data_IF_712671313060
#
_entry.id   IF_712671313060
#
_cell.length_a   1.000
_cell.length_b   1.000
_cell.length_c   1.000
_cell.angle_alpha   90.00
_cell.angle_beta   90.00
_cell.angle_gamma   90.00
#
_symmetry.space_group_name_H-M   'P 1'
#
loop_
_entity.id
_entity.type
_entity.pdbx_description
1 polymer ?
#
# COMPACT_ATOMS: atom_id res chain seq x y z
N UNK A 1 -20.59 25.63 -4.75
CA UNK A 1 -20.10 24.95 -4.31
C UNK A 1 -20.00 23.61 -3.16
N UNK A 2 -20.85 23.97 -2.71
CA UNK A 2 -21.19 22.29 -1.75
C UNK A 2 -21.78 21.48 -2.09
N UNK A 3 -21.54 21.35 -3.52
CA UNK A 3 -22.90 19.98 -4.09
C UNK A 3 -21.80 18.97 -4.69
N UNK A 4 -20.54 18.99 -5.00
CA UNK A 4 -19.23 18.12 -5.39
C UNK A 4 -18.95 17.59 -3.81
N UNK A 5 -18.76 18.25 -2.72
CA UNK A 5 -18.74 17.87 -1.78
C UNK A 5 -19.20 16.61 -1.58
N UNK A 6 -20.56 17.28 -0.66
CA UNK A 6 -21.65 16.31 -1.18
C UNK A 6 -22.15 15.04 -1.63
N UNK A 7 -21.93 15.54 -3.05
CA UNK A 7 -22.03 14.19 -4.11
C UNK A 7 -21.05 12.94 -3.97
N UNK A 8 -19.69 13.63 -3.93
CA UNK A 8 -18.44 12.32 -3.17
C UNK A 8 -19.09 11.59 -1.95
N UNK A 9 -19.22 12.52 -1.18
CA UNK A 9 -19.45 12.16 0.53
C UNK A 9 -20.69 10.62 0.55
N UNK A 10 -21.68 11.28 -0.69
CA UNK A 10 -22.79 10.37 -1.19
C UNK A 10 -22.41 9.07 -1.65
N UNK A 11 -21.61 9.31 -2.70
CA UNK A 11 -20.92 8.16 -3.22
C UNK A 11 -20.11 6.89 -2.13
N UNK A 12 -19.60 7.45 -1.38
CA UNK A 12 -18.74 6.30 -0.48
C UNK A 12 -19.44 5.76 0.34
N UNK A 13 -20.71 6.52 0.68
CA UNK A 13 -21.63 5.82 1.16
C UNK A 13 -23.04 4.81 0.75
N UNK A 14 -22.99 5.15 -0.49
CA UNK A 14 -23.87 4.90 -1.22
C UNK A 14 -22.83 3.18 -1.83
N UNK A 15 -21.59 3.07 -1.74
CA UNK A 15 -20.64 1.99 -2.08
C UNK A 15 -20.89 1.12 -0.91
N UNK A 16 -20.65 1.90 0.34
CA UNK A 16 -20.56 1.12 2.22
C UNK A 16 -22.29 -0.03 2.17
N UNK A 17 -22.94 1.08 1.47
CA UNK A 17 -24.43 0.28 1.86
C UNK A 17 -24.07 -0.95 0.65
N UNK A 18 -24.03 -0.46 -0.56
CA UNK A 18 -24.09 -1.99 -1.45
C UNK A 18 -23.27 -2.55 -1.33
N UNK A 19 -22.25 -2.65 -0.69
CA UNK A 19 -21.56 -3.65 0.07
C UNK A 19 -21.84 -4.47 1.11
N UNK A 20 -22.84 -3.54 1.87
CA UNK A 20 -22.71 -4.30 2.96
C UNK A 20 -23.88 -5.29 2.65
N UNK A 21 -25.08 -4.51 1.79
CA UNK A 21 -26.48 -5.20 1.08
C UNK A 21 -26.17 -6.48 0.89
N UNK A 22 -24.83 -6.70 -0.61
CA UNK A 22 -24.53 -7.56 -0.78
C UNK A 22 -23.80 -8.81 -0.05
N UNK A 23 -22.99 -8.48 0.97
CA UNK A 23 -22.66 -9.38 1.53
C UNK A 23 -23.66 -9.94 3.15
N UNK A 24 -24.69 -9.08 3.05
CA UNK A 24 -25.63 -9.87 3.72
C UNK A 24 -25.63 -11.43 4.12
N UNK A 25 -26.19 -12.05 3.14
CA UNK A 25 -26.60 -13.62 2.95
C UNK A 25 -25.43 -14.27 3.97
N UNK A 26 -24.16 -13.88 4.07
CA UNK A 26 -22.77 -14.49 4.59
C UNK A 26 -23.20 -14.18 6.45
N UNK A 27 -23.95 -13.40 6.79
CA UNK A 27 -23.72 -13.18 7.70
C UNK A 27 -25.41 -13.96 8.74
N UNK A 28 -25.89 -14.75 7.69
CA UNK A 28 -26.89 -15.79 8.16
C UNK A 28 -26.43 -16.82 8.63
N UNK A 29 -25.17 -17.54 8.33
CA UNK A 29 -25.15 -18.71 8.50
C UNK A 29 -23.71 -18.28 9.24
N UNK A 30 -22.80 -17.65 9.21
CA UNK A 30 -21.62 -17.15 10.39
C UNK A 30 -21.53 -15.84 10.85
N UNK A 31 -20.99 -16.27 11.99
CA UNK A 31 -20.64 -14.74 12.46
C UNK A 31 -19.21 -14.51 12.01
N UNK A 32 -19.43 -12.86 12.32
CA UNK A 32 -18.65 -11.37 12.13
C UNK A 32 -17.41 -12.09 12.37
N UNK A 33 -16.98 -12.70 13.97
CA UNK A 33 -16.20 -13.06 14.74
C UNK A 33 -15.14 -14.16 13.79
N UNK A 34 -15.97 -15.32 13.34
CA UNK A 34 -15.91 -16.35 12.97
C UNK A 34 -15.12 -16.15 11.41
N UNK A 35 -15.44 -15.44 10.51
CA UNK A 35 -15.62 -14.97 9.14
C UNK A 35 -13.74 -14.31 9.57
N UNK A 36 -13.85 -13.54 10.33
CA UNK A 36 -12.63 -12.45 10.34
C UNK A 36 -10.95 -13.02 11.08
N UNK A 37 -11.19 -14.72 11.99
CA UNK A 37 -10.30 -15.38 12.60
C UNK A 37 -10.19 -16.65 12.07
N UNK A 38 -11.09 -17.21 11.10
CA UNK A 38 -10.65 -18.43 10.54
C UNK A 38 -9.61 -18.26 9.46
N UNK A 39 -8.73 -19.70 9.38
CA UNK A 39 -7.97 -19.72 8.53
C UNK A 39 -8.13 -20.66 7.37
N UNK A 40 -9.58 -21.09 7.29
CA UNK A 40 -10.05 -22.26 6.80
C UNK A 40 -10.46 -21.70 5.29
N UNK A 41 -10.18 -21.64 4.14
CA UNK A 41 -11.19 -20.91 3.05
C UNK A 41 -11.35 -22.09 2.02
N UNK A 42 -12.52 -22.35 2.38
CA UNK A 42 -12.85 -23.94 1.46
C UNK A 42 -14.75 -23.62 1.00
N UNK A 43 -14.80 -22.77 0.11
CA UNK A 43 -15.92 -22.06 -0.33
C UNK A 43 -17.30 -23.23 -0.71
N UNK A 44 -16.73 -24.56 -1.41
CA UNK A 44 -17.30 -25.37 -1.64
C UNK A 44 -17.86 -26.38 -0.16
N UNK A 45 -17.47 -25.83 0.79
CA UNK A 45 -17.82 -26.59 1.67
C UNK A 45 -18.51 -25.81 3.08
N UNK A 46 -18.86 -24.55 2.28
CA UNK A 46 -19.17 -23.11 3.36
C UNK A 46 -18.33 -22.72 4.41
N UNK A 47 -17.24 -23.15 4.50
CA UNK A 47 -15.78 -22.20 4.87
C UNK A 47 -15.35 -21.21 4.54
N UNK A 48 -15.36 -20.12 4.93
CA UNK A 48 -14.95 -18.78 4.79
C UNK A 48 -14.10 -17.97 5.93
N UNK A 49 -13.03 -18.05 5.75
CA UNK A 49 -12.17 -17.46 6.91
C UNK A 49 -11.07 -16.50 5.90
N UNK A 50 -10.91 -15.30 6.54
CA UNK A 50 -10.71 -14.00 5.28
C UNK A 50 -9.11 -14.15 6.40
N UNK A 51 -8.95 -14.53 7.59
CA UNK A 51 -7.29 -13.96 7.68
C UNK A 51 -6.31 -14.27 7.36
N UNK A 52 -6.23 -15.37 6.68
CA UNK A 52 -5.29 -15.60 5.58
C UNK A 52 -5.03 -14.27 4.83
N UNK A 53 -6.33 -13.61 4.20
CA UNK A 53 -6.35 -12.97 3.08
C UNK A 53 -5.79 -11.15 3.87
N UNK A 54 -6.45 -11.17 4.92
CA UNK A 54 -6.20 -9.61 5.83
C UNK A 54 -4.60 -9.92 5.97
N UNK A 55 -4.15 -10.95 6.77
CA UNK A 55 -2.72 -11.22 6.76
C UNK A 55 -1.49 -11.04 5.70
N UNK A 56 -2.02 -11.67 4.63
CA UNK A 56 -1.22 -11.49 3.31
C UNK A 56 -1.54 -10.25 3.03
N UNK A 57 -2.29 -8.98 3.02
CA UNK A 57 -2.62 -8.14 2.49
C UNK A 57 -1.57 -7.26 3.55
N UNK A 58 -1.60 -7.61 4.99
CA UNK A 58 -1.13 -6.52 5.64
C UNK A 58 0.74 -6.61 5.98
N UNK A 59 1.29 -7.90 5.29
CA UNK A 59 2.42 -8.46 5.11
C UNK A 59 3.32 -7.98 4.22
N UNK A 60 2.35 -7.56 2.66
CA UNK A 60 2.78 -7.33 1.55
C UNK A 60 2.91 -6.23 1.94
N UNK A 61 2.01 -5.16 2.11
CA UNK A 61 2.05 -3.50 2.15
C UNK A 61 2.54 -3.45 3.36
N UNK A 62 3.08 -4.09 4.38
CA UNK A 62 4.33 -3.63 5.44
C UNK A 62 5.68 -3.80 5.01
N UNK A 63 5.63 -4.51 4.27
CA UNK A 63 7.32 -4.88 3.83
C UNK A 63 7.38 -4.22 2.41
N UNK A 64 6.46 -3.85 1.85
CA UNK A 64 5.99 -2.54 0.96
C UNK A 64 6.92 -1.15 1.30
N UNK A 65 5.58 -0.88 2.75
CA UNK A 65 6.23 0.52 3.25
C UNK A 65 8.12 0.72 3.63
N UNK A 66 7.82 -0.33 4.30
CA UNK A 66 9.40 -0.95 4.74
C UNK A 66 10.41 -0.40 4.09
N UNK A 67 10.37 -0.65 2.85
CA UNK A 67 11.32 -0.74 1.57
C UNK A 67 11.40 0.89 0.81
N UNK A 68 10.07 1.61 0.98
CA UNK A 68 9.52 2.38 -0.12
C UNK A 68 10.11 3.74 1.18
N UNK A 69 9.47 4.02 1.87
CA UNK A 69 9.85 4.91 3.02
C UNK A 69 11.15 5.22 3.15
N UNK A 70 12.19 4.63 3.48
CA UNK A 70 13.91 5.33 3.80
C UNK A 70 14.00 5.31 2.50
N UNK A 71 14.04 4.78 1.06
CA UNK A 71 14.23 5.11 -0.13
C UNK A 71 13.88 6.66 -0.84
N UNK A 72 12.66 6.65 -0.40
CA UNK A 72 11.67 7.81 -1.05
C UNK A 72 12.61 9.02 -0.35
N UNK A 73 11.84 9.17 1.30
CA UNK A 73 12.52 9.87 1.76
C UNK A 73 13.79 10.66 1.61
N UNK A 74 14.75 9.87 1.62
CA UNK A 74 16.48 10.17 1.18
C UNK A 74 16.55 10.41 -0.02
N UNK A 75 16.13 9.83 -1.27
CA UNK A 75 15.86 10.51 -2.31
C UNK A 75 15.04 12.15 -2.63
N UNK A 76 14.14 12.20 -2.01
CA UNK A 76 13.21 13.29 -2.08
C UNK A 76 14.65 14.18 -1.09
N UNK A 77 15.27 14.26 -0.52
CA UNK A 77 15.91 14.88 0.50
C UNK A 77 17.25 15.31 -0.05
N UNK A 78 17.60 14.14 -0.90
CA UNK A 78 18.92 14.41 -2.16
C UNK A 78 18.53 15.18 -3.00
N UNK A 79 17.11 15.60 -3.65
CA UNK A 79 16.92 15.62 -4.77
C UNK A 79 16.45 17.58 -4.46
N UNK A 80 15.92 17.50 -3.00
CA UNK A 80 15.59 18.74 -2.68
C UNK A 80 16.75 19.74 -2.38
N UNK A 81 18.06 19.04 -1.64
CA UNK A 81 18.63 19.96 -0.86
C UNK A 81 20.35 19.76 -1.18
N UNK A 82 20.28 18.76 -1.89
CA UNK A 82 21.76 18.51 -2.43
C UNK A 82 21.97 18.10 -4.21
N UNK A 83 20.95 18.14 -4.69
CA UNK A 83 21.32 17.94 -6.01
C UNK A 83 21.59 19.25 -6.97
N UNK A 84 22.30 19.16 -8.10
CA UNK A 84 22.28 20.16 -8.51
C UNK A 84 21.13 19.91 -10.26
N UNK A 85 21.09 21.12 -11.10
CA UNK A 85 19.74 21.33 -11.40
C UNK A 85 19.72 20.02 -12.84
N UNK A 86 20.59 19.80 -13.40
CA UNK A 86 21.12 18.79 -14.05
C UNK A 86 20.71 17.17 -13.31
N UNK A 87 20.88 17.09 -12.43
CA UNK A 87 20.64 15.82 -11.90
C UNK A 87 19.03 15.78 -11.54
N UNK A 88 17.92 16.64 -11.44
CA UNK A 88 16.55 17.04 -11.27
C UNK A 88 16.36 16.90 -12.39
N UNK A 89 16.60 17.83 -13.88
CA UNK A 89 15.91 17.43 -15.20
C UNK A 89 15.78 16.22 -15.66
N UNK A 90 16.81 15.76 -15.24
CA UNK A 90 16.24 13.85 -15.78
C UNK A 90 16.20 12.74 -15.18
N UNK A 91 16.13 13.30 -13.37
CA UNK A 91 15.15 12.42 -12.39
C UNK A 91 13.71 12.30 -12.40
N UNK A 92 13.28 13.66 -12.50
CA UNK A 92 11.27 14.05 -12.69
C UNK A 92 10.82 13.54 -13.72
N UNK A 93 11.45 13.72 -15.24
CA UNK A 93 10.95 12.92 -16.03
C UNK A 93 10.65 10.90 -16.00
N UNK A 94 12.05 11.20 -15.38
CA UNK A 94 11.95 9.47 -14.95
C UNK A 94 11.01 8.79 -13.62
N UNK A 95 10.40 9.47 -12.84
CA UNK A 95 9.77 9.36 -11.58
C UNK A 95 8.15 9.43 -12.48
N UNK A 96 7.78 10.39 -13.26
CA UNK A 96 6.55 10.56 -14.21
C UNK A 96 6.70 9.06 -14.67
N UNK A 97 7.38 8.91 -15.65
CA UNK A 97 7.35 7.71 -16.60
C UNK A 97 6.98 6.51 -15.73
N UNK A 98 7.64 6.41 -14.42
CA UNK A 98 7.10 5.27 -13.57
C UNK A 98 6.08 5.13 -13.22
N UNK A 99 5.75 6.24 -12.24
CA UNK A 99 4.53 6.67 -12.20
C UNK A 99 3.21 6.68 -13.03
N UNK A 100 3.89 6.55 -14.14
CA UNK A 100 2.81 6.41 -15.15
C UNK A 100 2.21 4.91 -16.18
N UNK A 101 3.51 4.27 -15.41
CA UNK A 101 3.83 2.60 -15.70
C UNK A 101 2.24 1.78 -15.13
N UNK A 102 1.42 1.18 -15.93
CA UNK A 102 0.54 0.06 -15.51
C UNK A 102 0.65 -0.81 -14.87
N UNK A 103 0.19 -0.84 -13.45
CA UNK A 103 0.80 -2.04 -12.26
C UNK A 103 0.92 -3.78 -13.04
N UNK A 104 0.02 -3.51 -14.11
CA UNK A 104 0.54 -5.10 -14.52
C UNK A 104 2.09 -5.21 -15.35
N UNK A 105 2.51 -4.08 -15.80
CA UNK A 105 4.31 -4.37 -16.37
C UNK A 105 4.71 -4.45 -14.95
N UNK A 106 4.73 -3.96 -14.11
CA UNK A 106 5.61 -4.26 -12.45
C UNK A 106 4.61 -5.78 -11.76
N UNK A 107 3.74 -6.31 -12.08
CA UNK A 107 3.58 -7.65 -12.62
C UNK A 107 4.47 -8.65 -12.85
N UNK A 108 4.36 -7.93 -14.49
CA UNK A 108 5.24 -9.36 -15.07
C UNK A 108 6.61 -9.05 -14.72
N UNK A 109 7.05 -7.79 -14.71
CA UNK A 109 8.50 -7.77 -14.11
C UNK A 109 9.04 -8.43 -12.96
N UNK A 110 8.09 -8.10 -11.84
CA UNK A 110 8.17 -8.75 -10.43
C UNK A 110 8.29 -10.56 -10.61
N UNK A 111 7.24 -11.02 -11.51
CA UNK A 111 7.29 -12.62 -12.18
C UNK A 111 8.57 -13.01 -12.76
N UNK A 112 9.05 -11.99 -13.84
CA UNK A 112 10.20 -12.70 -14.86
C UNK A 112 11.45 -12.44 -14.20
N UNK A 113 11.87 -11.42 -13.14
CA UNK A 113 12.94 -11.24 -12.35
C UNK A 113 13.00 -11.39 -11.19
N UNK A 114 12.05 -10.81 -10.28
CA UNK A 114 12.24 -10.80 -8.64
C UNK A 114 11.93 -12.10 -8.05
N UNK A 115 10.82 -12.75 -8.85
CA UNK A 115 10.04 -13.72 -8.82
C UNK A 115 11.61 -15.06 -8.14
N UNK A 116 12.28 -14.99 -9.91
CA UNK A 116 13.63 -16.01 -9.79
C UNK A 116 14.79 -15.75 -8.78
N UNK A 117 15.20 -14.38 -8.66
CA UNK A 117 15.67 -13.73 -8.32
C UNK A 117 15.94 -14.58 -6.95
N UNK A 118 14.23 -14.07 -5.98
CA UNK A 118 13.95 -14.98 -4.89
C UNK A 118 14.63 -16.30 -4.58
N UNK A 119 13.82 -17.26 -5.56
CA UNK A 119 13.69 -18.65 -5.76
C UNK A 119 15.48 -19.21 -5.55
N UNK A 120 15.69 -18.70 -6.81
CA UNK A 120 17.48 -19.01 -6.98
C UNK A 120 18.49 -18.88 -6.12
N UNK A 121 18.59 -17.33 -5.79
CA UNK A 121 19.56 -16.53 -4.82
C UNK A 121 19.34 -16.25 -3.60
N UNK A 122 18.44 -15.96 -3.34
CA UNK A 122 17.78 -15.39 -2.19
C UNK A 122 17.37 -16.72 -0.84
N UNK A 123 16.44 -17.19 -1.25
CA UNK A 123 15.59 -18.21 -0.08
C UNK A 123 16.55 -18.83 0.07
N UNK A 124 17.44 -19.89 -0.77
CA UNK A 124 18.22 -20.88 -0.60
C UNK A 124 19.28 -20.94 0.85
N UNK A 125 19.43 -19.22 0.92
CA UNK A 125 20.38 -18.97 2.08
C UNK A 125 19.40 -18.58 3.79
N UNK A 126 18.04 -19.01 3.54
CA UNK A 126 17.35 -19.19 4.58
C UNK A 126 16.16 -19.82 4.86
N UNK A 127 15.84 -20.53 3.49
CA UNK A 127 14.86 -21.31 4.01
C UNK A 127 15.38 -22.74 2.91
N UNK A 128 14.09 -23.74 3.17
CA UNK A 128 15.16 -25.18 2.33
C UNK A 128 14.77 -24.96 0.94
N UNK A 129 13.28 -24.53 0.89
CA UNK A 129 12.54 -24.25 -0.46
C UNK A 129 11.76 -23.17 -0.71
N UNK A 130 11.83 -22.51 -1.79
CA UNK A 130 10.75 -21.40 -2.03
C UNK A 130 10.58 -20.98 -3.40
N UNK A 131 9.14 -21.24 -3.98
CA UNK A 131 8.82 -21.03 -5.42
C UNK A 131 9.33 -19.38 -5.90
N UNK A 132 9.62 -18.37 -4.95
CA UNK A 132 10.14 -17.35 -4.96
C UNK A 132 8.60 -16.62 -4.88
N UNK A 133 7.58 -17.22 -5.22
CA UNK A 133 6.16 -16.10 -5.25
C UNK A 133 6.03 -16.38 -3.96
N UNK A 134 6.04 -15.32 -3.39
CA UNK A 134 6.13 -14.97 -1.74
C UNK A 134 5.71 -13.36 -1.71
N UNK A 135 5.54 -13.25 -0.35
CA UNK A 135 5.32 -12.33 0.54
C UNK A 135 6.40 -11.15 -0.03
N UNK A 136 7.68 -11.54 0.44
CA UNK A 136 8.53 -10.52 -0.22
C UNK A 136 8.43 -10.50 -1.32
N UNK A 137 8.24 -10.99 -2.65
CA UNK A 137 8.18 -10.93 -4.23
C UNK A 137 7.13 -9.58 -3.97
N UNK A 138 5.81 -10.35 -3.64
CA UNK A 138 5.06 -8.48 -3.54
C UNK A 138 5.40 -7.76 -3.14
N UNK A 139 6.07 -7.85 -2.21
CA UNK A 139 6.50 -6.25 -1.15
C UNK A 139 7.30 -5.22 -2.11
N UNK A 140 8.19 -6.13 -2.27
CA UNK A 140 9.38 -5.50 -3.34
C UNK A 140 8.74 -4.91 -4.65
N UNK A 141 7.76 -5.57 -5.44
CA UNK A 141 6.86 -4.97 -6.54
C UNK A 141 6.61 -4.08 -6.34
N UNK A 142 5.79 -3.86 -5.07
CA UNK A 142 4.98 -2.73 -4.15
C UNK A 142 5.51 -1.82 -3.93
N UNK A 143 6.62 -1.70 -3.41
CA UNK A 143 7.76 -0.86 -2.98
C UNK A 143 8.17 -0.19 -4.06
N UNK A 144 8.70 -0.72 -5.31
CA UNK A 144 8.80 -0.38 -6.28
C UNK A 144 7.34 1.14 -7.03
N UNK A 145 6.58 0.44 -6.96
CA UNK A 145 5.24 1.01 -7.67
C UNK A 145 4.96 1.92 -7.10
N UNK A 146 4.84 1.80 -5.54
CA UNK A 146 5.01 3.23 -4.68
C UNK A 146 5.46 4.32 -4.64
N UNK A 147 7.25 4.17 -5.10
CA UNK A 147 8.26 4.75 -4.66
C UNK A 147 8.33 5.99 -5.18
N UNK A 148 8.08 5.96 -6.65
CA UNK A 148 8.04 7.77 -7.30
C UNK A 148 6.67 7.66 -6.79
N UNK A 149 5.42 7.66 -6.65
CA UNK A 149 4.82 8.86 -6.66
C UNK A 149 5.28 9.10 -4.51
N UNK A 150 5.94 8.43 -3.87
CA UNK A 150 6.40 9.05 -2.64
C UNK A 150 7.53 9.98 -2.67
N UNK A 151 8.50 9.63 -3.58
CA UNK A 151 9.42 10.43 -3.99
C UNK A 151 8.40 11.69 -4.82
N UNK A 152 8.09 12.09 -5.58
CA UNK A 152 7.25 13.05 -5.85
C UNK A 152 6.30 13.71 -4.81
N UNK A 153 6.24 13.40 -3.79
CA UNK A 153 4.90 13.72 -2.93
C UNK A 153 6.15 14.63 -2.00
N UNK A 154 7.03 14.07 -1.23
CA UNK A 154 8.26 14.23 -0.55
C UNK A 154 8.66 15.71 -1.05
N UNK A 155 9.11 15.44 -2.56
CA UNK A 155 10.06 16.88 -2.91
C UNK A 155 8.90 18.19 -3.02
N UNK A 156 7.98 17.72 -3.14
CA UNK A 156 6.71 18.83 -3.07
C UNK A 156 6.89 19.35 -2.03
N UNK A 157 6.53 18.71 -0.29
CA UNK A 157 6.47 18.93 0.51
C UNK A 157 7.77 19.69 1.02
N UNK A 158 8.62 19.11 0.97
CA UNK A 158 10.30 19.79 1.34
C UNK A 158 10.67 20.96 0.56
N UNK A 159 9.75 21.49 -1.14
CA UNK A 159 10.00 22.61 -1.66
C UNK A 159 9.07 23.67 -1.19
N UNK A 160 8.03 23.32 -0.25
CA UNK A 160 7.05 24.00 0.40
C UNK A 160 7.68 24.91 1.54
N UNK A 161 9.04 24.48 2.53
CA UNK A 161 9.66 25.02 3.34
C UNK A 161 10.29 26.22 2.87
N UNK A 162 9.97 27.25 3.48
CA UNK A 162 10.74 28.70 2.98
C UNK A 162 12.48 28.62 2.54
N UNK A 163 13.06 29.00 1.77
CA UNK A 163 14.00 29.03 1.63
C UNK A 163 14.88 30.38 2.94
N UNK A 164 14.35 30.90 3.67
CA UNK A 164 14.78 32.40 4.61
C UNK A 164 15.25 31.07 5.58
N UNK A 165 14.16 30.34 6.02
CA UNK A 165 14.69 29.28 7.50
C UNK A 165 15.51 28.39 7.10
N UNK A 166 16.04 28.26 5.97
CA UNK A 166 17.56 27.23 6.05
C UNK A 166 18.24 28.34 5.98
N UNK A 167 18.35 29.37 5.39
CA UNK A 167 19.62 30.29 5.58
C UNK A 167 20.00 31.09 6.96
N UNK A 168 18.48 31.46 7.88
CA UNK A 168 18.54 31.42 9.48
C UNK A 168 19.55 30.81 9.96
N UNK A 169 18.54 29.08 9.78
CA UNK A 169 19.52 27.79 10.45
C UNK A 169 21.24 27.65 9.82
N UNK A 170 21.33 28.22 8.56
CA UNK A 170 22.67 28.29 8.27
C UNK A 170 23.71 29.30 8.95
N UNK A 171 22.97 31.18 9.25
CA UNK A 171 23.69 31.67 9.51
C UNK A 171 23.50 31.44 10.88
N UNK A 172 23.46 30.32 11.41
CA UNK A 172 23.94 30.15 13.20
C UNK A 172 24.61 29.46 12.93
N UNK A 173 25.54 28.81 12.52
CA UNK A 173 26.12 27.78 12.07
C UNK A 173 26.07 26.71 12.05
N UNK A 174 24.83 26.01 11.48
CA UNK A 174 24.32 24.47 11.32
C UNK A 174 24.74 24.33 9.66
N UNK A 175 25.30 22.96 10.25
CA UNK A 175 25.54 22.57 8.74
C UNK A 175 24.32 22.00 7.72
N UNK A 176 24.08 21.90 6.60
CA UNK A 176 23.43 21.77 5.44
C UNK A 176 21.92 20.47 6.03
N UNK A 177 23.54 19.23 6.45
CA UNK A 177 22.75 18.36 7.01
C UNK A 177 21.87 18.47 8.56
N UNK A 178 22.05 19.56 8.95
CA UNK A 178 21.50 19.82 10.76
C UNK A 178 20.15 20.15 10.31
N UNK A 179 20.40 21.99 9.27
CA UNK A 179 19.23 22.33 8.63
C UNK A 179 18.15 21.37 7.99
N UNK A 180 18.27 20.55 6.99
CA UNK A 180 17.90 19.41 6.44
C UNK A 180 16.93 18.48 7.99
N UNK A 181 17.67 18.34 8.53
CA UNK A 181 17.12 17.06 9.98
C UNK A 181 16.28 18.14 10.63
N UNK A 182 16.67 19.05 11.40
CA UNK A 182 16.20 19.76 12.53
C UNK A 182 14.79 20.83 12.16
N UNK A 183 15.30 21.18 10.51
CA UNK A 183 14.57 22.36 10.11
C UNK A 183 13.62 21.67 9.31
N UNK A 184 13.92 21.70 7.70
CA UNK A 184 12.82 21.06 6.37
C UNK A 184 12.56 19.81 7.37
N UNK A 185 13.09 18.82 7.41
CA UNK A 185 12.12 17.08 7.39
C UNK A 185 11.48 17.40 8.88
N UNK A 186 11.65 17.73 10.00
CA UNK A 186 10.70 18.46 11.33
C UNK A 186 9.76 19.10 11.08
N UNK A 187 9.63 20.07 10.67
CA UNK A 187 8.75 21.28 9.44
C UNK A 187 7.55 20.14 8.93
N UNK A 188 8.06 20.05 7.96
CA UNK A 188 7.72 18.84 7.09
C UNK A 188 6.85 17.61 7.74
N UNK A 189 6.93 17.21 8.99
CA UNK A 189 6.64 15.78 9.45
C UNK A 189 4.83 15.66 9.41
N UNK A 190 3.99 16.47 9.55
CA UNK A 190 3.03 16.17 9.41
C UNK A 190 2.32 16.15 7.79
N UNK A 191 3.21 16.57 6.72
CA UNK A 191 2.79 16.44 5.61
C UNK A 191 3.27 15.21 5.09
N UNK A 192 4.08 14.72 5.82
CA UNK A 192 5.00 13.56 5.37
C UNK A 192 4.73 12.32 5.49
N UNK A 193 3.58 12.57 7.20
CA UNK A 193 2.44 11.34 7.38
C UNK A 193 1.49 11.47 6.69
N UNK A 194 0.62 12.69 5.80
CA UNK A 194 0.01 12.65 4.89
C UNK A 194 0.06 11.92 4.15
N UNK A 195 1.10 12.15 3.28
CA UNK A 195 1.94 11.91 2.05
C UNK A 195 2.04 10.02 2.27
N UNK A 196 2.34 9.79 3.61
CA UNK A 196 2.54 8.07 3.70
C UNK A 196 1.12 7.45 3.78
N UNK A 197 0.15 8.28 4.34
CA UNK A 197 -1.09 7.64 4.38
C UNK A 197 -1.58 7.50 2.98
N UNK A 198 -1.25 8.32 1.75
CA UNK A 198 -2.04 8.15 0.49
C UNK A 198 -1.49 7.12 -0.03
N UNK A 199 0.02 7.35 0.69
CA UNK A 199 0.65 6.21 -0.34
C UNK A 199 0.23 4.45 0.83
N UNK A 200 -0.06 4.30 1.74
CA UNK A 200 -0.58 3.28 2.58
C UNK A 200 -1.74 2.71 1.39
N UNK A 201 -2.68 3.59 1.47
CA UNK A 201 -4.74 3.48 0.80
C UNK A 201 -4.11 2.98 -0.46
N UNK A 202 -3.10 3.64 -1.46
CA UNK A 202 -2.96 3.03 -2.84
C UNK A 202 -2.51 1.75 -2.96
N UNK A 203 -0.97 1.49 -1.68
CA UNK A 203 -0.91 0.05 -1.48
C UNK A 203 -2.02 -1.04 -1.08
N UNK A 204 -3.18 -1.12 -0.20
CA UNK A 204 -3.69 -1.90 0.13
C UNK A 204 -4.77 -1.66 -1.50
N UNK A 205 -4.90 -0.97 -1.61
CA UNK A 205 -5.65 -1.34 -3.16
C UNK A 205 -5.30 -2.06 -4.26
N UNK A 206 -3.85 -2.30 -4.33
CA UNK A 206 -3.05 -2.70 -5.10
C UNK A 206 -3.90 -4.19 -5.58
N UNK A 207 -3.79 -4.42 -6.86
CA UNK A 207 -4.53 -5.71 -7.53
C UNK A 207 -3.54 -6.91 -8.27
N UNK A 208 -3.44 -5.95 -9.02
CA UNK A 208 -2.95 -6.74 -10.09
C UNK A 208 -1.11 -7.45 -10.44
N UNK A 209 -0.33 -6.10 -9.57
CA UNK A 209 0.80 -6.38 -9.31
C UNK A 209 0.87 -7.76 -8.47
N UNK A 210 0.31 -7.85 -7.49
CA UNK A 210 0.22 -8.24 -6.50
C UNK A 210 -0.19 -9.64 -6.82
N UNK A 211 -1.24 -10.21 -7.37
CA UNK A 211 -1.84 -11.04 -8.36
C UNK A 211 -0.91 -11.96 -8.52
N UNK A 212 0.08 -11.31 -9.02
CA UNK A 212 1.09 -11.87 -10.42
C UNK A 212 2.20 -12.17 -9.64
N UNK A 213 2.67 -11.99 -8.15
CA UNK A 213 4.03 -12.00 -7.62
C UNK A 213 3.74 -12.91 -6.38
N UNK A 214 2.29 -12.97 -5.31
CA UNK A 214 2.31 -13.53 -4.52
C UNK A 214 2.30 -14.67 -3.94
N UNK A 215 2.12 -15.47 -5.27
CA UNK A 215 1.84 -16.89 -5.36
C UNK A 215 0.18 -17.67 -5.19
N UNK A 216 -0.99 -16.68 -4.23
CA UNK A 216 -2.11 -16.71 -4.19
C UNK A 216 -2.38 -18.36 -3.42
N UNK A 217 -1.76 -18.58 -2.16
CA UNK A 217 -2.07 -19.10 -1.57
C UNK A 217 -2.83 -19.21 -0.29
N UNK A 218 -4.06 -19.77 -0.20
CA UNK A 218 -5.00 -19.40 0.82
C UNK A 218 -4.55 -19.90 2.42
N UNK A 219 -3.23 -19.46 2.63
CA UNK A 219 -2.82 -19.72 3.61
C UNK A 219 -2.22 -18.78 5.02
N UNK A 220 -2.16 -18.88 6.21
CA UNK A 220 -1.47 -17.52 6.66
C UNK A 220 0.01 -17.67 6.81
N UNK A 221 0.87 -16.45 6.08
CA UNK A 221 2.16 -16.35 5.91
C UNK A 221 2.68 -16.13 7.55
N UNK A 222 4.01 -17.29 7.35
CA UNK A 222 4.57 -17.42 8.76
C UNK A 222 5.88 -16.53 8.35
N UNK A 223 6.54 -16.94 7.00
CA UNK A 223 7.85 -16.29 6.69
C UNK A 223 7.21 -15.24 5.62
N UNK A 224 8.56 -14.16 5.21
CA UNK A 224 8.55 -13.40 3.85
C UNK A 224 8.52 -14.59 2.83
N UNK A 225 9.04 -15.51 2.73
CA UNK A 225 9.20 -16.61 1.47
C UNK A 225 8.05 -17.50 1.93
N UNK A 226 7.06 -16.84 1.90
CA UNK A 226 6.15 -17.67 2.47
C UNK A 226 5.27 -17.22 0.95
N UNK A 227 4.10 -17.82 0.35
CA UNK A 227 3.04 -17.35 -0.28
C UNK A 227 2.22 -17.10 -0.01
N UNK A 228 1.24 -16.17 -0.19
CA UNK A 228 0.35 -15.54 0.45
C UNK A 228 -1.06 -15.32 -0.48
N UNK A 229 -1.90 -14.98 -0.34
CA UNK A 229 -3.35 -14.01 -1.12
C UNK A 229 -4.04 -13.21 -0.50
N UNK A 230 -3.48 -11.79 -0.69
CA UNK A 230 -3.81 -10.26 -0.52
C UNK A 230 -5.40 -10.57 -1.12
N UNK A 231 -6.57 -9.03 -0.24
CA UNK A 231 -7.27 -9.25 -0.13
C UNK A 231 -8.20 -8.60 -1.71
N UNK A 232 -7.15 -7.92 -2.65
CA UNK A 232 -7.24 -7.28 -3.44
C UNK A 232 -7.38 -8.49 -4.76
N UNK A 233 -5.92 -9.39 -4.14
CA UNK A 233 -6.11 -10.40 -5.49
C UNK A 233 -7.27 -11.90 -5.52
N UNK A 234 -7.69 -11.92 -3.97
CA UNK A 234 -8.61 -12.81 -4.42
C UNK A 234 -10.24 -12.55 -4.88
N UNK A 235 -10.31 -11.02 -4.35
CA UNK A 235 -11.32 -10.09 -5.13
C UNK A 235 -11.21 -10.53 -6.69
N UNK A 236 -10.10 -10.07 -7.18
CA UNK A 236 -9.77 -9.81 -9.01
C UNK A 236 -9.94 -11.64 -9.06
N UNK A 237 -9.27 -12.43 -8.49
CA UNK A 237 -8.92 -13.43 -9.37
C UNK A 237 -10.62 -14.16 -9.07
N UNK A 238 -11.14 -14.03 -8.04
CA UNK A 238 -12.55 -15.26 -8.02
C UNK A 238 -13.93 -13.94 -8.69
N UNK A 239 -13.68 -12.59 -9.21
CA UNK A 239 -14.91 -12.21 -9.58
C UNK A 239 -15.40 -12.81 -10.60
N UNK A 240 -15.07 -13.34 -11.60
CA UNK A 240 -15.74 -13.73 -12.99
C UNK A 240 -16.39 -14.83 -12.98
N UNK A 241 -15.85 -15.44 -12.34
CA UNK A 241 -15.59 -16.88 -12.49
C UNK A 241 -17.08 -17.57 -11.11
N UNK A 242 -17.38 -16.92 -9.97
CA UNK A 242 -17.82 -17.76 -8.74
C UNK A 242 -19.25 -16.69 -8.51
N UNK A 243 -19.30 -15.49 -9.32
CA UNK A 243 -20.58 -14.67 -9.11
C UNK A 243 -21.92 -16.09 -9.33
N UNK A 244 -21.98 -17.03 -9.59
CA UNK A 244 -23.02 -18.40 -9.98
C UNK A 244 -23.18 -18.62 -8.81
N UNK A 245 -22.47 -18.49 -7.72
CA UNK A 245 -22.96 -18.99 -6.63
C UNK A 245 -23.01 -17.80 -5.29
N UNK A 246 -24.92 -17.86 -4.96
CA UNK A 246 -24.70 -16.65 -3.91
C UNK A 246 -23.68 -16.36 -2.89
N UNK A 247 -23.64 -17.54 -1.98
CA UNK A 247 -22.92 -17.33 -1.24
C UNK A 247 -21.53 -17.07 -1.45
N UNK A 248 -20.92 -17.60 -2.15
CA UNK A 248 -19.73 -16.94 -2.97
C UNK A 248 -19.65 -15.60 -3.13
N UNK A 249 -20.32 -15.06 -3.83
CA UNK A 249 -20.58 -13.48 -4.13
C UNK A 249 -20.75 -12.92 -3.23
N UNK A 250 -21.78 -13.60 -1.85
CA UNK A 250 -22.05 -12.71 -0.92
C UNK A 250 -20.11 -12.34 -0.24
N UNK A 251 -19.50 -13.49 -0.32
CA UNK A 251 -18.29 -13.50 0.76
C UNK A 251 -17.43 -12.98 -0.26
N UNK A 252 -17.62 -12.22 -1.40
CA UNK A 252 -16.32 -11.46 -1.89
C UNK A 252 -16.55 -10.18 -2.22
N UNK A 253 -18.21 -10.13 -1.90
CA UNK A 253 -18.31 -8.67 -1.63
C UNK A 253 -18.41 -8.63 -0.07
N UNK A 254 -17.88 -9.35 0.90
CA UNK A 254 -17.65 -9.35 2.39
C UNK A 254 -16.32 -8.88 2.23
N UNK A 255 -15.30 -9.52 1.54
CA UNK A 255 -13.93 -9.00 1.22
C UNK A 255 -13.56 -8.02 1.00
N UNK A 256 -14.46 -7.42 0.22
CA UNK A 256 -14.43 -6.24 -0.67
C UNK A 256 -14.89 -5.22 0.26
N UNK A 257 -15.94 -5.46 1.18
CA UNK A 257 -15.90 -4.42 2.38
C UNK A 257 -14.99 -4.63 3.74
N UNK A 258 -14.31 -5.40 4.17
CA UNK A 258 -13.18 -5.64 4.45
C UNK A 258 -12.50 -4.57 4.22
N UNK A 259 -11.99 -4.52 2.91
CA UNK A 259 -11.00 -3.61 2.25
C UNK A 259 -11.32 -2.31 2.58
N UNK A 260 -12.64 -1.79 2.15
CA UNK A 260 -13.36 -0.34 2.31
C UNK A 260 -13.11 -0.11 3.47
N UNK A 261 -13.50 -0.72 4.71
CA UNK A 261 -13.45 -0.60 5.71
C UNK A 261 -12.22 0.20 6.51
N UNK A 262 -11.24 -1.28 6.06
CA UNK A 262 -9.65 -1.11 6.28
C UNK A 262 -9.15 0.48 6.07
N UNK A 263 -9.34 0.76 4.83
CA UNK A 263 -8.95 2.16 4.34
C UNK A 263 -9.57 3.26 4.67
N UNK A 264 -10.96 3.16 4.98
CA UNK A 264 -11.88 4.17 5.57
C UNK A 264 -11.13 4.41 7.34
N UNK A 265 -11.02 3.49 7.78
CA UNK A 265 -10.70 3.57 9.36
C UNK A 265 -9.44 4.29 8.77
N UNK A 266 -8.16 3.71 8.19
CA UNK A 266 -6.96 4.03 8.52
C UNK A 266 -7.05 5.74 7.87
N UNK A 267 -7.83 6.28 6.87
CA UNK A 267 -7.91 7.64 6.07
C UNK A 267 -8.01 8.30 7.44
N UNK A 268 -9.56 7.57 8.21
CA UNK A 268 -10.03 8.49 9.40
C UNK A 268 -8.70 8.80 10.65
N UNK A 269 -8.40 7.60 10.92
CA UNK A 269 -7.24 7.90 12.05
C UNK A 269 -5.87 8.58 11.92
N UNK A 270 -6.01 8.48 10.77
CA UNK A 270 -4.87 9.96 9.92
C UNK A 270 -5.30 11.11 10.06
N UNK A 271 -6.56 11.06 9.56
CA UNK A 271 -6.96 12.87 9.63
C UNK A 271 -7.12 13.07 10.81
N UNK A 272 -7.30 12.53 11.98
CA UNK A 272 -7.17 12.98 13.43
C UNK A 272 -6.08 12.88 14.16
N UNK A 273 -5.32 11.79 13.71
CA UNK A 273 -3.37 12.44 14.07
C UNK A 273 -3.15 13.48 13.52
N UNK A 274 -3.17 13.55 11.97
CA UNK A 274 -2.75 15.12 11.45
C UNK A 274 -3.72 16.69 12.24
N UNK A 275 -4.77 16.40 12.54
CA UNK A 275 -5.35 17.56 13.05
C UNK A 275 -4.34 17.80 14.50
N UNK A 276 -4.06 16.56 15.70
CA UNK A 276 -3.66 16.79 16.72
C UNK A 276 -1.84 17.58 16.34
N UNK A 277 -1.22 16.81 15.52
CA UNK A 277 0.08 17.16 14.93
C UNK A 277 0.00 18.89 14.57
N UNK A 278 -0.74 19.95 13.66
CA UNK A 278 -1.03 20.80 13.98
C UNK A 278 -1.31 21.94 14.84
N UNK A 279 -2.44 21.39 16.12
CA UNK A 279 -2.32 22.25 16.75
C UNK A 279 -1.19 22.32 17.76
N UNK A 280 -0.17 21.45 17.79
CA UNK A 280 1.08 20.95 18.91
C UNK A 280 2.28 22.23 17.93
#
# INVERSE_FOLDING_TARGET
MYLLPGASLLLVLIMGIGLYMKSAPIFEDHSLWELLSASEWKPFKNRFGFYPFIMGTVWVTGIALVLALPLSLLTAVFLTEYSRAWVKRWFYPALDILAALPSVIYGVWGSLLIVPWISEWLAPHFVEFSSGYTVLAGGIVLSVMILPLLVSLFVEIFSTVPQELRDASQALGATRWQTTKKVVIRRSLPSIFAAVVLAVSRALGETIAVLMVCGNLSQVPHSVFDACYPIPALIANNYGEMLSLPLYEAALMFAAMILFVVVLLFNLLSRIILYRLKKS
#
